data_IF_495466988452
#
_entry.id   IF_495466988452
#
_cell.length_a   1.000
_cell.length_b   1.000
_cell.length_c   1.000
_cell.angle_alpha   90.00
_cell.angle_beta   90.00
_cell.angle_gamma   90.00
#
_symmetry.space_group_name_H-M   'P 1'
#
loop_
_entity.id
_entity.type
_entity.pdbx_description
1 polymer ?
#
# COMPACT_ATOMS: atom_id res chain seq x y z
N UNK A 1 -2.88 6.48 -8.23
CA UNK A 1 -2.72 7.22 -7.26
C UNK A 1 -1.93 7.30 -6.21
N UNK A 2 -0.99 7.66 -5.59
CA UNK A 2 -0.49 7.61 -4.89
C UNK A 2 -0.71 8.42 -3.29
N UNK A 3 -0.01 7.72 -2.49
CA UNK A 3 -0.42 8.47 -0.54
C UNK A 3 0.53 8.15 -0.19
N UNK A 4 1.09 8.94 0.74
CA UNK A 4 1.72 8.83 1.64
C UNK A 4 1.37 8.28 2.78
N UNK A 5 2.06 7.54 3.63
CA UNK A 5 1.78 6.88 5.10
C UNK A 5 2.97 7.03 6.37
N UNK A 6 2.94 7.04 7.57
CA UNK A 6 4.18 6.85 8.23
C UNK A 6 4.70 5.93 8.02
N UNK A 7 3.79 4.64 8.38
CA UNK A 7 4.11 3.20 8.75
C UNK A 7 3.52 2.29 7.94
N UNK A 8 3.90 1.76 6.52
CA UNK A 8 3.70 1.18 5.64
C UNK A 8 3.16 -0.21 5.98
N UNK A 9 3.88 -0.73 7.14
CA UNK A 9 3.56 -1.93 7.80
C UNK A 9 1.95 -2.25 8.59
N UNK A 10 1.84 -1.03 9.30
CA UNK A 10 0.41 -0.88 10.09
C UNK A 10 -0.47 -0.32 8.90
N UNK A 11 -0.31 0.55 8.46
CA UNK A 11 -1.20 0.65 7.14
C UNK A 11 -1.74 -0.72 6.30
N UNK A 12 -0.83 -1.19 5.62
CA UNK A 12 -0.99 -2.66 5.24
C UNK A 12 -2.24 -3.49 5.65
N UNK A 13 -1.90 -3.68 7.57
CA UNK A 13 -2.09 -4.61 8.08
C UNK A 13 -3.55 -4.33 8.58
N UNK A 14 -3.76 -3.22 8.73
CA UNK A 14 -5.27 -2.44 8.68
C UNK A 14 -6.08 -2.82 7.99
N UNK A 15 -5.38 -2.26 6.60
CA UNK A 15 -6.61 -2.93 5.54
C UNK A 15 -6.72 -4.20 5.02
N UNK A 16 -5.88 -5.16 5.56
CA UNK A 16 -6.00 -6.38 5.61
C UNK A 16 -7.09 -6.90 6.70
N UNK A 17 -7.06 -6.27 7.75
CA UNK A 17 -8.38 -6.56 8.84
C UNK A 17 -9.59 -5.90 8.15
N UNK A 18 -9.04 -4.96 7.35
CA UNK A 18 -10.97 -4.22 6.74
C UNK A 18 -11.56 -5.53 5.98
N UNK A 19 -10.46 -5.93 5.30
CA UNK A 19 -11.01 -7.29 4.41
C UNK A 19 -10.56 -6.42 2.88
N UNK A 20 -9.71 -5.42 3.02
CA UNK A 20 -9.48 -4.85 1.70
C UNK A 20 -8.49 -5.61 0.79
N UNK A 21 -8.68 -6.05 -0.71
CA UNK A 21 -7.24 -6.90 -1.17
C UNK A 21 -6.72 -5.80 -1.56
N UNK A 22 -4.78 -6.88 -1.11
CA UNK A 22 -3.90 -5.87 -1.51
C UNK A 22 -3.07 -6.58 -2.69
N UNK A 23 -2.23 -5.92 -3.56
CA UNK A 23 -1.15 -6.78 -4.17
C UNK A 23 -0.14 -6.92 -3.36
N UNK A 24 0.60 -6.03 -2.40
CA UNK A 24 1.27 -6.59 -1.79
C UNK A 24 0.72 -6.65 -0.21
N UNK A 25 1.31 -7.81 0.06
CA UNK A 25 1.02 -7.89 1.60
C UNK A 25 2.17 -7.31 2.58
N UNK A 26 3.33 -7.44 1.57
CA UNK A 26 3.75 -6.53 2.75
C UNK A 26 4.88 -5.65 1.96
N UNK A 27 5.83 -4.35 2.29
CA UNK A 27 6.27 -3.30 1.62
C UNK A 27 7.32 -4.05 0.67
N UNK A 28 7.78 -3.39 -0.03
CA UNK A 28 8.45 -3.74 -0.99
C UNK A 28 9.60 -2.42 -1.24
N UNK A 29 10.58 -2.83 -1.29
CA UNK A 29 11.36 -1.16 -1.93
C UNK A 29 11.50 -0.94 -3.32
N UNK A 30 11.07 0.63 -3.10
CA UNK A 30 10.56 0.94 -4.36
C UNK A 30 11.95 1.95 -4.81
N UNK A 31 12.03 2.48 -5.88
CA UNK A 31 12.98 4.22 -6.30
C UNK A 31 12.88 4.70 -5.05
N UNK A 32 14.70 4.91 -5.38
CA UNK A 32 15.32 5.78 -3.45
C UNK A 32 15.56 4.76 -2.45
N UNK A 33 14.70 3.48 -2.38
CA UNK A 33 14.91 2.54 -1.23
C UNK A 33 13.91 3.33 -0.44
N UNK A 34 12.71 3.90 -0.65
CA UNK A 34 11.59 3.88 -0.30
C UNK A 34 10.40 2.82 -0.04
N UNK A 35 10.05 2.38 0.83
CA UNK A 35 9.23 1.50 0.74
C UNK A 35 7.81 1.45 0.43
N UNK A 36 7.74 0.63 -0.55
CA UNK A 36 5.87 0.69 -1.27
C UNK A 36 5.22 -0.77 -1.09
N UNK A 37 3.78 -0.09 -1.42
CA UNK A 37 2.64 -1.48 -1.74
C UNK A 37 1.66 -0.65 -2.59
N UNK A 38 1.10 -1.72 -3.25
CA UNK A 38 -0.05 -1.57 -4.03
C UNK A 38 -1.69 -2.35 -3.33
N UNK A 39 -2.47 -1.41 -3.72
CA UNK A 39 -3.81 -2.68 -3.52
C UNK A 39 -4.19 -2.94 -4.98
N UNK A 40 -4.88 -3.91 -4.47
CA UNK A 40 -5.67 -4.53 -5.77
C UNK A 40 -6.41 -3.15 -6.47
N UNK A 41 -7.06 -3.48 -7.43
CA UNK A 41 -7.74 -2.56 -8.24
C UNK A 41 -9.01 -2.98 -7.78
N UNK A 42 -9.40 -4.21 -7.66
CA UNK A 42 -10.84 -4.43 -7.16
C UNK A 42 -11.36 -3.96 -6.24
N UNK A 43 -10.24 -3.60 -5.09
CA UNK A 43 -10.79 -3.03 -4.08
C UNK A 43 -10.74 -1.41 -4.08
N UNK A 44 -10.48 -0.83 -5.22
CA UNK A 44 -10.24 0.26 -5.65
C UNK A 44 -11.32 0.59 -6.68
N UNK A 45 -11.90 0.16 -7.14
CA UNK A 45 -12.89 0.40 -8.22
C UNK A 45 -12.24 0.52 -9.54
N UNK A 46 -11.05 0.04 -9.83
CA UNK A 46 -10.33 -0.22 -10.80
C UNK A 46 -9.19 0.59 -10.96
N UNK A 47 -8.50 1.74 -10.07
CA UNK A 47 -8.21 2.65 -10.14
C UNK A 47 -6.73 1.79 -9.17
N UNK A 48 -5.57 1.97 -9.80
CA UNK A 48 -4.45 1.54 -8.74
C UNK A 48 -3.97 2.49 -8.00
N UNK A 49 -3.67 2.13 -6.49
CA UNK A 49 -3.39 2.96 -5.49
C UNK A 49 -2.43 2.43 -4.76
N UNK A 50 -1.17 3.10 -4.81
CA UNK A 50 0.07 3.29 -4.04
C UNK A 50 0.21 3.56 -2.72
N UNK A 51 1.08 2.68 -1.51
CA UNK A 51 1.04 3.63 -0.67
C UNK A 51 2.27 3.58 -0.68
N UNK A 52 2.86 4.69 0.04
CA UNK A 52 4.60 5.09 -0.11
C UNK A 52 4.79 5.49 1.32
N UNK A 53 6.00 5.10 2.47
CA UNK A 53 5.95 5.11 3.50
C UNK A 53 6.81 6.66 3.65
N UNK A 54 6.33 7.33 4.48
CA UNK A 54 7.26 8.79 4.92
C UNK A 54 8.46 8.21 5.21
N UNK A 55 9.25 9.47 4.71
CA UNK A 55 10.67 9.21 5.23
C UNK A 55 11.34 9.87 6.37
#
# INVERSE_FOLDING_TARGET
MAFRVENLETALEELKRKGIRLIDEKPRTGAGGSKIAFLHPKATHGVLVELCERE
#
